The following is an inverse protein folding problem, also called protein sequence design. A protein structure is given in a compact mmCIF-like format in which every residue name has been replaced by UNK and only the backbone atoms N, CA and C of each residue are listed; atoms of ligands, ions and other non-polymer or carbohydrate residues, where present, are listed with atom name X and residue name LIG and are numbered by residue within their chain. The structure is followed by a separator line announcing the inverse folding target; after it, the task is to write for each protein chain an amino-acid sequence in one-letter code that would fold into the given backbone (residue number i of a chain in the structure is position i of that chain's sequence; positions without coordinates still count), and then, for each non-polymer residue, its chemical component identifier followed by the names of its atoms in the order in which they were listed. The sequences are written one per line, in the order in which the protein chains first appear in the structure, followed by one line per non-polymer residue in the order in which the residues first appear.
data_IF_458020843548
#
_entry.id   IF_458020843548
#
_cell.length_a   1.000
_cell.length_b   1.000
_cell.length_c   1.000
_cell.angle_alpha   90.00
_cell.angle_beta   90.00
_cell.angle_gamma   90.00
#
_symmetry.space_group_name_H-M   'P 1'
#
loop_
_entity.id
_entity.type
_entity.pdbx_description
1 polymer ?
#
# COMPACT_ATOMS: atom_id res chain seq x y z
N UNK A 1 -15.97 -29.36 -10.77
CA UNK A 1 -14.54 -29.66 -10.80
C UNK A 1 -13.90 -27.94 -10.91
N UNK A 2 -13.09 -28.04 -9.38
CA UNK A 2 -12.54 -27.14 -8.94
C UNK A 2 -11.33 -27.48 -9.58
N UNK A 3 -10.70 -26.10 -10.35
CA UNK A 3 -9.23 -26.35 -10.58
C UNK A 3 -7.96 -25.80 -9.63
N UNK A 4 -6.71 -26.58 -9.13
CA UNK A 4 -6.42 -25.95 -7.92
C UNK A 4 -5.64 -24.73 -8.72
N UNK A 5 -5.47 -23.59 -8.28
CA UNK A 5 -4.73 -22.47 -8.17
C UNK A 5 -3.13 -22.87 -7.24
N UNK A 6 -2.09 -22.92 -8.50
CA UNK A 6 -0.67 -23.10 -8.13
C UNK A 6 -0.56 -21.77 -7.51
N UNK A 7 -0.64 -21.93 -5.91
CA UNK A 7 0.33 -20.72 -5.74
C UNK A 7 1.69 -21.48 -5.39
N UNK A 8 2.67 -21.07 -6.48
CA UNK A 8 3.92 -21.38 -6.06
C UNK A 8 4.84 -20.31 -5.21
N UNK A 9 5.02 -21.05 -3.84
CA UNK A 9 5.49 -20.19 -3.02
C UNK A 9 6.49 -18.97 -3.28
N UNK A 10 6.18 -17.99 -2.12
CA UNK A 10 6.29 -16.41 -2.61
C UNK A 10 7.86 -16.03 -2.61
N UNK A 11 8.20 -16.33 -3.65
CA UNK A 11 9.41 -15.96 -4.44
C UNK A 11 8.51 -15.34 -5.89
N UNK A 12 8.38 -14.09 -5.89
CA UNK A 12 8.25 -13.60 -7.23
C UNK A 12 8.93 -14.16 -8.06
N UNK A 13 8.03 -14.96 -9.23
CA UNK A 13 8.90 -15.36 -10.38
C UNK A 13 9.99 -14.67 -10.78
N UNK A 14 11.18 -14.88 -10.74
CA UNK A 14 12.30 -14.13 -11.22
C UNK A 14 12.30 -14.68 -12.55
N UNK A 15 12.02 -13.63 -13.44
CA UNK A 15 12.00 -13.85 -15.02
C UNK A 15 12.50 -12.74 -15.45
N UNK A 16 14.17 -12.67 -15.05
CA UNK A 16 14.93 -11.67 -16.51
C UNK A 16 14.25 -13.23 -17.60
N UNK A 17 13.96 -12.74 -18.87
CA UNK A 17 13.90 -13.39 -19.63
C UNK A 17 15.44 -13.25 -20.06
N UNK A 18 16.38 -14.33 -19.32
CA UNK A 18 17.58 -14.70 -20.11
C UNK A 18 17.33 -15.41 -21.67
N UNK A 19 18.07 -14.51 -22.51
CA UNK A 19 17.58 -14.70 -23.98
C UNK A 19 17.97 -16.55 -24.15
N UNK A 20 16.78 -16.69 -24.59
CA UNK A 20 16.72 -18.01 -24.92
C UNK A 20 16.53 -19.25 -24.13
N UNK A 21 16.15 -18.89 -22.45
CA UNK A 21 15.31 -19.20 -21.67
C UNK A 21 13.59 -19.85 -22.05
N UNK A 22 13.45 -21.09 -21.66
CA UNK A 22 11.75 -21.51 -21.78
C UNK A 22 10.74 -21.04 -21.27
N UNK A 23 9.64 -20.72 -21.84
CA UNK A 23 8.42 -20.66 -21.49
C UNK A 23 7.97 -20.36 -20.21
N UNK A 24 7.47 -19.37 -19.53
CA UNK A 24 7.09 -19.53 -18.04
C UNK A 24 5.96 -20.31 -18.20
N UNK A 25 5.45 -21.21 -17.08
CA UNK A 25 3.89 -21.88 -17.19
C UNK A 25 2.92 -21.06 -17.60
N UNK A 26 2.65 -19.52 -17.23
CA UNK A 26 2.06 -18.46 -17.44
C UNK A 26 1.86 -18.48 -19.17
N UNK A 27 3.15 -18.25 -19.76
CA UNK A 27 3.09 -17.86 -20.70
C UNK A 27 2.40 -19.43 -22.02
N UNK A 28 2.87 -20.41 -21.58
CA UNK A 28 2.06 -22.12 -22.31
C UNK A 28 1.24 -21.74 -21.96
N UNK A 29 0.49 -21.45 -21.03
CA UNK A 29 -1.00 -21.45 -20.62
C UNK A 29 -1.79 -20.23 -21.36
N UNK A 30 -0.90 -19.13 -21.35
CA UNK A 30 -1.64 -17.98 -22.70
C UNK A 30 -2.00 -18.62 -23.92
N UNK A 31 -0.76 -19.09 -24.34
CA UNK A 31 -0.42 -19.87 -25.47
C UNK A 31 -1.79 -20.72 -26.06
N UNK A 32 -1.87 -21.60 -25.02
CA UNK A 32 -2.65 -22.49 -25.46
C UNK A 32 -4.41 -22.44 -25.19
N UNK A 33 -4.43 -20.54 -24.29
CA UNK A 33 -5.56 -20.29 -24.15
C UNK A 33 -6.08 -19.30 -25.63
N UNK A 34 -4.94 -19.33 -26.76
CA UNK A 34 -4.95 -18.52 -28.22
C UNK A 34 -4.92 -17.13 -27.45
N UNK A 35 -4.62 -16.85 -26.26
CA UNK A 35 -4.19 -15.28 -25.54
C UNK A 35 -2.83 -14.67 -26.25
N UNK A 36 -2.11 -15.79 -26.65
CA UNK A 36 -0.90 -15.29 -27.44
C UNK A 36 -0.26 -16.07 -28.35
N UNK A 37 -0.07 -15.19 -29.47
CA UNK A 37 0.43 -16.29 -30.97
C UNK A 37 1.81 -17.56 -30.48
N UNK A 38 1.34 -18.58 -31.07
CA UNK A 38 2.54 -19.55 -30.72
C UNK A 38 3.92 -19.40 -31.18
N UNK A 39 3.96 -18.70 -32.15
CA UNK A 39 5.49 -17.63 -32.87
C UNK A 39 6.01 -16.85 -32.01
N UNK A 40 5.16 -15.68 -31.31
CA UNK A 40 5.04 -14.74 -30.80
C UNK A 40 6.42 -14.46 -29.82
N UNK A 41 7.30 -13.74 -29.71
CA UNK A 41 8.39 -13.80 -28.61
C UNK A 41 8.59 -12.05 -28.53
N UNK A 42 9.36 -12.32 -27.09
CA UNK A 42 9.04 -10.61 -26.98
C UNK A 42 10.16 -9.74 -27.76
N UNK A 43 9.90 -8.38 -28.02
CA UNK A 43 10.72 -7.64 -29.05
C UNK A 43 12.08 -7.78 -28.02
N UNK A 44 13.42 -6.90 -28.93
CA UNK A 44 14.32 -7.09 -28.24
C UNK A 44 14.35 -5.77 -27.24
N UNK A 45 14.37 -4.50 -27.51
CA UNK A 45 13.80 -3.91 -27.26
C UNK A 45 12.60 -3.56 -25.83
N UNK A 46 12.20 -4.65 -25.45
CA UNK A 46 11.38 -5.02 -24.20
C UNK A 46 11.83 -6.10 -23.48
N UNK A 47 12.93 -7.05 -24.00
CA UNK A 47 13.69 -7.85 -23.13
C UNK A 47 13.91 -7.71 -21.85
N UNK A 48 14.65 -6.23 -21.60
CA UNK A 48 15.77 -6.38 -20.52
C UNK A 48 14.60 -5.52 -19.17
N UNK A 49 13.45 -6.23 -18.79
CA UNK A 49 12.33 -5.59 -18.23
C UNK A 49 13.00 -5.82 -16.54
N UNK A 50 14.15 -5.76 -16.33
CA UNK A 50 15.31 -6.02 -14.77
C UNK A 50 15.27 -4.69 -13.61
N UNK A 51 14.37 -5.36 -12.35
CA UNK A 51 14.57 -4.28 -11.67
C UNK A 51 15.68 -3.22 -11.69
N UNK A 52 16.98 -3.42 -12.20
CA UNK A 52 18.22 -2.74 -12.06
C UNK A 52 17.78 -1.63 -13.17
N UNK A 53 17.38 -1.87 -14.14
CA UNK A 53 16.68 -1.24 -15.19
C UNK A 53 15.60 -0.34 -15.08
N UNK A 54 14.07 -0.86 -14.39
CA UNK A 54 13.00 -0.34 -14.52
C UNK A 54 13.61 0.85 -13.08
N UNK A 55 14.68 0.62 -12.24
CA UNK A 55 15.07 1.66 -11.34
C UNK A 55 16.02 3.04 -11.56
N UNK A 56 17.01 2.54 -12.55
CA UNK A 56 17.51 3.61 -13.46
C UNK A 56 16.68 4.49 -14.34
N UNK A 57 15.49 3.99 -15.04
CA UNK A 57 14.42 4.26 -15.90
C UNK A 57 13.74 5.00 -15.29
N UNK A 58 13.28 4.75 -14.45
CA UNK A 58 12.37 5.40 -13.33
C UNK A 58 12.50 5.44 -11.99
N UNK A 59 13.39 7.07 -11.60
CA UNK A 59 13.32 7.36 -10.48
C UNK A 59 12.43 7.70 -9.42
N UNK A 60 11.81 6.43 -8.57
CA UNK A 60 10.54 6.75 -7.81
C UNK A 60 10.47 7.58 -7.02
N UNK A 61 11.44 8.28 -7.23
CA UNK A 61 11.23 9.90 -6.04
C UNK A 61 10.43 11.17 -6.81
N UNK A 62 10.49 10.58 -8.14
CA UNK A 62 9.67 12.22 -8.88
C UNK A 62 8.31 11.78 -8.61
N UNK A 63 7.53 11.11 -8.78
CA UNK A 63 5.68 11.16 -8.36
C UNK A 63 5.50 11.01 -7.12
N UNK A 64 4.30 12.06 -7.71
CA UNK A 64 3.51 11.86 -6.18
C UNK A 64 2.53 10.64 -5.79
N UNK A 65 2.71 10.37 -4.51
CA UNK A 65 1.72 9.12 -3.77
C UNK A 65 1.11 8.68 -4.92
N UNK A 66 0.27 9.77 -5.06
CA UNK A 66 -0.68 8.85 -6.28
C UNK A 66 -0.45 9.44 -7.81
N UNK A 67 0.31 8.51 -8.62
CA UNK A 67 0.76 8.94 -10.04
C UNK A 67 -0.45 9.33 -10.89
N UNK A 68 -1.21 8.33 -11.12
CA UNK A 68 -2.40 7.73 -11.74
C UNK A 68 -3.77 8.29 -11.19
N UNK A 69 -4.07 9.17 -10.53
CA UNK A 69 -4.83 9.59 -9.14
C UNK A 69 -5.50 8.42 -8.64
N UNK A 70 -6.26 8.84 -8.00
CA UNK A 70 -6.72 7.83 -6.31
C UNK A 70 -8.24 8.70 -6.57
N UNK A 71 -9.09 7.73 -5.96
CA UNK A 71 -10.47 7.93 -5.50
C UNK A 71 -10.21 8.48 -3.98
N UNK A 72 -9.25 8.27 -3.19
CA UNK A 72 -8.81 8.58 -1.48
C UNK A 72 -9.07 10.33 -2.30
N UNK A 73 -10.26 11.12 -1.15
CA UNK A 73 -10.32 12.19 -0.88
C UNK A 73 -9.16 12.83 -0.49
N UNK A 74 -9.22 14.24 0.00
CA UNK A 74 -7.39 14.86 0.48
C UNK A 74 -7.51 14.58 2.03
N UNK A 75 -8.78 14.44 2.59
CA UNK A 75 -8.49 14.25 4.23
C UNK A 75 -8.06 12.71 4.14
N UNK A 76 -8.31 11.62 3.27
CA UNK A 76 -7.93 10.43 3.52
C UNK A 76 -6.86 10.13 2.91
N UNK A 77 -6.24 11.11 2.39
CA UNK A 77 -4.74 10.75 2.02
C UNK A 77 -4.08 11.42 2.76
N UNK A 78 -4.71 12.18 3.52
CA UNK A 78 -3.90 12.53 4.75
C UNK A 78 -3.94 11.42 6.06
N UNK A 79 -5.25 10.88 6.45
CA UNK A 79 -4.92 10.00 7.53
C UNK A 79 -4.53 8.59 6.94
N UNK A 80 -4.10 8.36 5.85
CA UNK A 80 -2.90 7.25 5.11
C UNK A 80 -2.14 6.50 5.87
N UNK A 81 -1.14 7.83 6.42
CA UNK A 81 -0.02 7.58 6.62
C UNK A 81 -0.06 7.33 8.20
N UNK A 82 -1.40 8.02 8.98
CA UNK A 82 -1.75 7.86 10.56
C UNK A 82 -2.42 5.80 10.48
N UNK A 83 -2.59 5.03 9.46
CA UNK A 83 -3.71 4.82 9.51
C UNK A 83 -2.93 3.36 9.26
N UNK A 84 -1.99 3.46 8.32
CA UNK A 84 -0.45 2.37 8.32
C UNK A 84 -0.06 2.47 9.32
N UNK A 85 0.33 3.30 10.45
CA UNK A 85 1.36 3.65 11.28
C UNK A 85 0.20 2.49 12.41
N UNK A 86 -0.73 2.91 12.64
CA UNK A 86 -1.66 2.21 13.80
C UNK A 86 -1.28 0.93 13.30
N UNK A 87 -1.36 0.11 12.25
CA UNK A 87 -1.76 -1.14 11.84
C UNK A 87 -0.66 -1.66 12.23
N UNK A 88 0.78 -0.52 11.87
CA UNK A 88 2.12 -1.50 11.73
C UNK A 88 2.72 -1.64 13.63
N UNK A 89 1.07 -1.01 14.73
CA UNK A 89 1.31 -0.84 15.41
C UNK A 89 0.82 -1.70 16.94
N UNK A 90 -0.30 -2.02 15.75
CA UNK A 90 -1.50 -2.81 16.37
C UNK A 90 -1.50 -4.04 17.46
N UNK A 91 -0.21 -4.69 17.16
CA UNK A 91 0.25 -5.69 18.12
C UNK A 91 1.20 -5.18 19.48
N UNK A 92 1.80 -3.89 19.49
CA UNK A 92 2.41 -3.07 20.32
C UNK A 92 1.43 -2.66 21.36
N UNK A 93 0.95 -2.94 22.83
CA UNK A 93 0.28 -2.29 23.54
C UNK A 93 0.96 -1.34 24.40
N UNK A 94 2.15 -1.34 24.36
CA UNK A 94 2.75 -0.22 24.78
C UNK A 94 2.67 1.27 23.86
N UNK A 95 2.72 0.81 23.15
CA UNK A 95 3.10 1.58 21.40
C UNK A 95 1.72 2.36 21.46
N UNK A 96 0.78 1.65 21.43
CA UNK A 96 -1.05 2.12 21.28
C UNK A 96 -0.45 3.16 22.57
N UNK A 97 -0.70 2.54 23.84
CA UNK A 97 -0.64 3.68 24.90
C UNK A 97 -0.45 4.71 25.40
N UNK A 98 1.06 5.26 24.37
CA UNK A 98 1.93 5.94 24.07
C UNK A 98 1.14 7.37 23.19
N UNK A 99 0.01 6.02 22.01
CA UNK A 99 -0.11 7.48 21.04
C UNK A 99 -1.72 7.82 21.55
N UNK A 100 -2.15 7.24 22.47
CA UNK A 100 -3.26 7.90 23.23
C UNK A 100 -3.05 8.23 24.15
N UNK A 101 -1.83 8.50 24.40
CA UNK A 101 -1.39 9.73 25.50
C UNK A 101 -0.89 10.79 25.21
N UNK A 102 -0.43 10.27 23.59
CA UNK A 102 0.04 11.84 22.74
C UNK A 102 -1.19 12.40 22.17
N UNK A 103 -2.27 11.73 21.85
CA UNK A 103 -3.16 12.36 21.70
C UNK A 103 -4.03 13.02 22.47
N UNK A 104 -4.19 12.78 23.84
CA UNK A 104 -4.50 13.44 25.15
C UNK A 104 -3.99 14.52 25.41
N UNK A 105 -3.07 14.62 25.04
CA UNK A 105 -1.64 15.68 25.98
C UNK A 105 -1.43 16.73 24.82
N UNK A 106 -1.67 16.70 23.75
CA UNK A 106 -1.59 17.77 22.47
C UNK A 106 -2.78 18.98 22.69
N UNK A 107 -2.46 19.75 22.11
CA UNK A 107 -3.24 21.22 21.94
C UNK A 107 -4.55 20.85 21.00
N UNK A 108 -5.33 21.64 21.15
CA UNK A 108 -7.13 21.06 20.22
C UNK A 108 -6.56 21.16 18.47
N UNK A 109 -7.05 20.05 18.34
CA UNK A 109 -7.17 19.95 17.00
C UNK A 109 -7.16 21.20 15.90
N UNK A 110 -6.23 20.50 15.39
CA UNK A 110 -6.54 22.03 14.40
C UNK A 110 -7.30 21.38 13.17
N UNK A 111 -7.80 22.14 12.28
CA UNK A 111 -8.69 21.87 11.39
C UNK A 111 -8.43 20.80 10.67
N UNK A 112 -7.27 20.30 10.27
CA UNK A 112 -6.96 19.26 9.27
C UNK A 112 -7.61 17.91 10.15
N UNK A 113 -6.73 18.39 11.28
CA UNK A 113 -7.40 17.11 12.40
C UNK A 113 -9.30 16.76 12.52
N UNK A 114 -9.86 17.96 12.72
CA UNK A 114 -11.48 17.83 13.37
C UNK A 114 -11.56 17.49 11.33
N UNK A 115 -11.54 17.62 10.58
CA UNK A 115 -11.63 16.84 8.96
C UNK A 115 -11.65 15.32 9.48
N UNK A 116 -10.40 14.75 9.56
CA UNK A 116 -10.13 13.96 9.69
C UNK A 116 -10.41 12.87 11.07
N UNK A 117 -10.85 14.22 12.02
CA UNK A 117 -11.78 13.09 12.95
C UNK A 117 -13.43 12.94 12.46
N UNK A 118 -13.85 14.04 11.52
CA UNK A 118 -15.08 13.31 11.48
C UNK A 118 -15.40 12.78 10.47
N UNK A 119 -14.02 12.75 9.31
CA UNK A 119 -14.11 11.09 8.15
C UNK A 119 -14.20 10.28 8.68
N UNK A 120 -13.94 9.97 10.05
CA UNK A 120 -13.65 8.67 11.20
C UNK A 120 -14.55 8.53 11.48
N UNK A 121 -15.57 9.67 11.84
CA UNK A 121 -16.57 9.61 12.75
C UNK A 121 -16.58 10.10 14.19
N UNK A 122 -15.23 10.45 14.35
CA UNK A 122 -15.03 10.84 15.98
C UNK A 122 -14.55 11.95 16.25
N UNK A 123 -15.55 13.16 15.57
CA UNK A 123 -15.57 14.80 15.83
C UNK A 123 -16.50 14.63 16.76
N UNK A 124 -17.51 14.15 17.88
CA UNK A 124 -18.41 13.65 18.54
C UNK A 124 -18.36 11.91 19.19
N UNK A 125 -16.99 11.66 19.91
CA UNK A 125 -16.89 10.83 20.92
C UNK A 125 -17.90 10.71 21.68
N UNK A 126 -18.58 9.74 21.74
CA UNK A 126 -19.47 8.93 23.25
C UNK A 126 -18.95 7.35 23.95
N UNK A 127 -18.98 7.65 24.89
CA UNK A 127 -17.97 6.95 25.96
C UNK A 127 -16.74 6.55 26.09
N UNK A 128 -15.94 6.19 26.69
CA UNK A 128 -14.49 5.57 26.86
C UNK A 128 -13.84 5.11 25.95
N UNK A 129 -14.76 4.69 24.77
CA UNK A 129 -14.00 3.57 23.84
C UNK A 129 -13.70 4.89 22.54
N UNK A 130 -14.99 5.48 22.12
CA UNK A 130 -14.70 6.50 21.30
C UNK A 130 -14.07 7.27 21.50
N UNK A 131 -13.28 7.55 23.00
CA UNK A 131 -13.02 8.84 22.78
C UNK A 131 -11.38 8.36 23.22
N UNK A 132 -11.09 6.41 23.07
CA UNK A 132 -9.87 6.51 23.19
C UNK A 132 -9.26 5.95 21.75
N UNK A 133 -10.08 6.08 20.61
CA UNK A 133 -10.18 5.88 19.06
C UNK A 133 -9.76 7.21 18.58
N UNK A 134 -10.53 8.12 19.34
CA UNK A 134 -10.14 9.40 18.85
C UNK A 134 -8.98 9.83 19.38
N UNK A 135 -8.51 9.33 20.88
CA UNK A 135 -7.04 9.56 21.01
C UNK A 135 -5.84 9.05 20.39
N UNK A 136 -6.28 7.72 19.76
CA UNK A 136 -5.52 6.93 19.12
C UNK A 136 -5.23 7.86 17.64
N UNK A 137 -6.04 8.54 16.74
CA UNK A 137 -6.48 8.70 15.48
C UNK A 137 -5.20 10.35 15.92
N UNK A 138 -5.51 11.19 16.86
CA UNK A 138 -4.35 12.40 16.72
C UNK A 138 -3.50 12.19 17.10
N UNK A 139 -2.49 10.72 17.79
CA UNK A 139 -2.11 10.53 18.79
C UNK A 139 -1.27 10.10 16.99
N UNK A 140 -1.77 9.37 16.52
CA UNK A 140 -1.00 8.91 14.79
C UNK A 140 -0.98 9.78 14.63
N UNK A 141 -1.74 10.24 13.86
CA UNK A 141 -1.82 12.06 12.86
C UNK A 141 -0.41 12.95 12.97
N UNK A 142 -0.21 13.08 14.74
CA UNK A 142 0.62 13.97 14.74
C UNK A 142 2.37 12.95 15.27
N UNK A 143 2.30 11.65 15.26
CA UNK A 143 3.44 10.93 14.68
C UNK A 143 3.56 10.51 13.38
N UNK A 144 2.66 10.03 12.41
CA UNK A 144 3.15 9.76 10.85
C UNK A 144 3.66 11.40 10.37
N UNK A 145 3.31 12.16 10.21
CA UNK A 145 3.62 13.22 9.73
C UNK A 145 4.87 14.06 10.22
N UNK A 146 5.83 13.02 10.91
CA UNK A 146 7.54 13.49 11.44
C UNK A 146 8.35 12.47 11.03
#
# INVERSE_FOLDING_TARGET
MSRPVYIVDGARTPFPKARGAPFTPVDLKARSAGKIAPDWDIPEAHRDNLPERIGAAMPIETFPSFPFGTDFTQIEQLLLPAMQYLADHAARPAQLAALIARGLRGAQPDEAELAALERMGLDAPHGVREHSYRALILGALRSAGQ
#
